data_IF_656098403352
#
_entry.id   IF_656098403352
#
_cell.length_a   1.000
_cell.length_b   1.000
_cell.length_c   1.000
_cell.angle_alpha   90.00
_cell.angle_beta   90.00
_cell.angle_gamma   90.00
#
_symmetry.space_group_name_H-M   'P 1'
#
loop_
_entity.id
_entity.type
_entity.pdbx_description
1 polymer ?
#
# COMPACT_ATOMS: atom_id res chain seq x y z
N UNK A 1 -18.57 12.66 2.03
CA UNK A 1 -17.57 12.68 0.77
C UNK A 1 -16.45 12.04 1.24
N UNK A 2 -16.19 10.78 0.45
CA UNK A 2 -14.84 9.95 0.36
C UNK A 2 -13.71 10.92 0.54
N UNK A 3 -12.44 10.54 1.30
CA UNK A 3 -11.26 11.65 1.20
C UNK A 3 -10.36 10.89 0.51
N UNK A 4 -10.63 12.28 -0.91
CA UNK A 4 -9.45 12.15 -2.06
C UNK A 4 -8.09 11.85 -1.58
N UNK A 5 -7.74 12.30 -0.65
CA UNK A 5 -6.18 12.12 -0.39
C UNK A 5 -5.44 10.88 0.39
N UNK A 6 -6.31 10.31 1.41
CA UNK A 6 -6.67 9.33 2.36
C UNK A 6 -6.83 7.75 1.73
N UNK A 7 -6.26 6.92 1.95
CA UNK A 7 -6.54 5.47 1.97
C UNK A 7 -7.61 4.69 2.86
N UNK A 8 -8.56 4.05 2.51
CA UNK A 8 -8.86 3.52 3.34
C UNK A 8 -8.65 2.34 4.07
N UNK A 9 -8.99 1.50 5.24
CA UNK A 9 -8.61 0.43 6.02
C UNK A 9 -8.56 -0.74 4.98
N UNK A 10 -9.59 -0.67 3.90
CA UNK A 10 -9.76 -2.25 2.86
C UNK A 10 -8.63 -1.77 2.07
N UNK A 11 -8.31 -0.57 1.07
CA UNK A 11 -7.32 0.04 0.30
C UNK A 11 -6.25 -0.62 1.05
N UNK A 12 -5.90 0.05 1.73
CA UNK A 12 -4.76 -0.61 3.14
C UNK A 12 -4.20 -1.62 2.88
N UNK A 13 -5.40 -2.70 3.40
CA UNK A 13 -5.10 -3.90 3.79
C UNK A 13 -4.95 -4.89 2.25
N UNK A 14 -5.38 -4.46 0.96
CA UNK A 14 -5.42 -5.37 -0.25
C UNK A 14 -4.22 -4.66 -0.65
N UNK A 15 -3.43 -3.52 -0.68
CA UNK A 15 -2.36 -2.97 -0.85
C UNK A 15 -0.95 -3.93 0.04
N UNK A 16 -0.91 -4.05 1.26
CA UNK A 16 -0.34 -4.94 1.99
C UNK A 16 -0.47 -6.79 1.44
N UNK A 17 -1.44 -6.88 1.55
CA UNK A 17 -2.27 -8.59 0.41
C UNK A 17 -1.30 -8.23 -0.64
N UNK A 18 -1.61 -8.04 -1.59
CA UNK A 18 -1.10 -8.15 -3.34
C UNK A 18 0.53 -7.90 -3.11
N UNK A 19 0.65 -7.10 -1.85
CA UNK A 19 2.20 -6.63 -2.20
C UNK A 19 2.76 -7.76 -1.19
N UNK A 20 2.66 -8.75 -0.49
CA UNK A 20 3.03 -9.50 0.33
C UNK A 20 2.83 -11.00 -0.68
N UNK A 21 2.26 -11.22 -2.02
CA UNK A 21 1.76 -12.17 -2.80
C UNK A 21 2.98 -11.69 -3.41
N UNK A 22 3.14 -10.64 -4.19
CA UNK A 22 4.05 -10.68 -4.88
C UNK A 22 6.19 -10.97 -4.46
N UNK A 23 6.25 -10.63 -3.06
CA UNK A 23 7.06 -10.93 -2.34
C UNK A 23 7.38 -11.87 -2.36
N UNK A 24 6.09 -12.90 -1.94
CA UNK A 24 6.53 -14.43 -2.18
C UNK A 24 6.91 -15.09 -3.51
N UNK A 25 6.33 -14.73 -4.15
CA UNK A 25 6.96 -14.96 -5.47
C UNK A 25 8.24 -14.54 -6.32
N UNK A 26 9.06 -13.83 -5.40
CA UNK A 26 10.38 -13.75 -5.76
C UNK A 26 10.33 -12.01 -6.39
N UNK A 27 9.27 -11.21 -6.20
CA UNK A 27 9.73 -10.28 -7.13
C UNK A 27 10.77 -9.30 -5.61
N UNK A 28 11.05 -8.59 -6.77
CA UNK A 28 12.29 -7.07 -5.73
C UNK A 28 11.56 -6.30 -4.90
N UNK A 29 12.20 -6.51 -3.61
CA UNK A 29 12.23 -5.48 -2.56
C UNK A 29 12.80 -4.59 -2.17
N UNK A 30 12.45 -2.88 -2.48
CA UNK A 30 12.29 -2.10 -2.62
C UNK A 30 13.09 -1.17 -1.39
N UNK A 31 13.17 -1.68 -0.38
CA UNK A 31 14.08 -1.45 0.54
C UNK A 31 14.85 -2.20 1.34
N UNK A 32 15.55 -1.60 2.28
CA UNK A 32 16.55 -2.13 2.94
C UNK A 32 16.18 -2.65 4.37
N UNK A 33 15.89 -3.95 4.13
CA UNK A 33 15.62 -5.04 5.41
C UNK A 33 16.50 -5.17 6.03
N UNK A 34 16.25 -5.48 7.70
CA UNK A 34 17.17 -5.86 8.42
C UNK A 34 16.65 -7.20 7.79
N UNK A 35 18.11 -8.44 7.73
CA UNK A 35 18.48 -10.00 7.63
C UNK A 35 17.18 -10.57 8.46
N UNK A 36 16.58 -10.22 9.31
CA UNK A 36 16.31 -10.79 10.50
C UNK A 36 14.32 -11.30 9.81
N UNK A 37 13.83 -10.44 8.95
CA UNK A 37 12.60 -10.38 8.50
C UNK A 37 12.72 -11.06 6.82
N UNK A 38 12.16 -12.23 7.19
CA UNK A 38 11.94 -13.36 6.46
C UNK A 38 10.41 -13.25 6.05
N UNK A 39 9.40 -13.02 6.53
CA UNK A 39 8.23 -12.98 6.50
C UNK A 39 7.27 -11.75 5.12
N UNK A 40 7.03 -12.60 4.29
CA UNK A 40 6.63 -11.72 3.17
C UNK A 40 5.32 -10.49 3.38
N UNK A 41 4.44 -10.22 4.37
CA UNK A 41 3.42 -9.44 5.10
C UNK A 41 4.43 -8.40 5.59
N UNK A 42 5.30 -8.97 6.15
CA UNK A 42 5.71 -8.16 7.26
C UNK A 42 6.50 -7.16 6.71
N UNK A 43 7.35 -7.72 5.53
CA UNK A 43 8.19 -6.89 4.40
C UNK A 43 6.99 -5.96 3.60
N UNK A 44 5.86 -6.40 3.11
CA UNK A 44 4.99 -5.72 2.41
C UNK A 44 4.90 -4.51 3.49
N UNK A 45 4.38 -4.41 4.74
CA UNK A 45 3.87 -3.63 5.80
C UNK A 45 5.12 -2.56 5.74
N UNK A 46 6.49 -3.06 6.27
CA UNK A 46 7.71 -1.80 5.94
C UNK A 46 7.39 -1.48 5.11
N UNK A 47 7.59 -1.96 3.60
CA UNK A 47 7.65 -0.88 2.56
C UNK A 47 6.44 0.03 2.37
N UNK A 48 5.08 -0.49 2.81
CA UNK A 48 4.13 0.20 2.79
C UNK A 48 4.18 1.63 3.85
N UNK A 49 4.92 1.32 4.70
CA UNK A 49 5.35 2.47 6.00
C UNK A 49 6.20 3.36 5.22
N UNK A 50 7.17 3.23 4.29
CA UNK A 50 8.35 3.51 3.86
C UNK A 50 7.52 4.11 2.60
N UNK A 51 6.38 4.06 2.15
CA UNK A 51 5.70 4.91 0.83
C UNK A 51 6.56 3.91 -0.23
N UNK A 52 7.17 2.58 -0.41
CA UNK A 52 7.94 2.21 -1.59
C UNK A 52 7.48 0.90 -2.56
N UNK A 53 6.15 1.09 -1.93
CA UNK A 53 5.28 -0.34 -2.70
C UNK A 53 4.91 0.51 -3.93
N UNK A 54 5.07 -0.15 -5.31
CA UNK A 54 5.10 0.23 -6.59
C UNK A 54 4.10 0.27 -7.16
N UNK A 55 2.28 1.00 -6.35
CA UNK A 55 1.60 0.44 -7.03
C UNK A 55 0.35 1.70 -6.65
N UNK A 56 -0.90 1.70 -7.48
CA UNK A 56 -1.70 3.01 -7.00
C UNK A 56 -3.04 2.33 -6.71
N UNK A 57 -3.81 3.13 -6.61
CA UNK A 57 -5.10 3.19 -6.25
C UNK A 57 -6.12 3.65 -7.05
N UNK A 58 -6.86 2.83 -8.18
CA UNK A 58 -8.06 3.29 -8.56
C UNK A 58 -9.54 3.63 -8.01
N UNK A 59 -10.07 4.39 -7.63
CA UNK A 59 -11.32 4.60 -7.19
C UNK A 59 -12.08 4.64 -8.42
N UNK A 60 -13.01 3.58 -8.70
CA UNK A 60 -14.22 3.48 -9.42
C UNK A 60 -15.66 3.95 -8.80
N UNK A 61 -15.92 5.45 -8.46
CA UNK A 61 -17.42 5.33 -7.81
C UNK A 61 -18.63 5.44 -9.40
N UNK A 62 -19.49 4.53 -9.32
CA UNK A 62 -20.61 4.83 -10.82
C UNK A 62 -21.20 6.26 -10.84
N UNK A 63 -21.34 6.65 -12.09
CA UNK A 63 -21.86 8.04 -12.51
C UNK A 63 -20.16 9.44 -11.76
N UNK A 64 -19.32 8.56 -11.83
CA UNK A 64 -18.02 9.54 -10.97
C UNK A 64 -16.91 9.37 -12.07
N UNK A 65 -16.07 10.30 -12.06
CA UNK A 65 -14.66 10.11 -13.28
C UNK A 65 -14.15 9.10 -12.06
N UNK A 66 -12.67 8.51 -12.61
CA UNK A 66 -12.17 7.43 -11.63
C UNK A 66 -11.49 8.50 -10.91
N UNK A 67 -11.11 8.51 -9.97
CA UNK A 67 -9.52 9.15 -8.95
C UNK A 67 -8.36 8.43 -8.54
N UNK A 68 -7.20 8.44 -9.29
CA UNK A 68 -6.22 7.90 -8.89
C UNK A 68 -5.68 8.48 -7.14
N UNK A 69 -5.46 7.51 -6.61
CA UNK A 69 -4.45 7.65 -5.42
C UNK A 69 -3.15 7.04 -6.00
N UNK A 70 -2.11 8.42 -5.28
CA UNK A 70 -0.31 7.12 -5.07
C UNK A 70 -0.44 7.09 -3.86
N UNK A 71 -0.14 6.01 -3.56
CA UNK A 71 0.93 5.89 -2.06
C UNK A 71 1.82 6.34 -1.70
N UNK A 72 2.21 6.91 -2.78
CA UNK A 72 3.48 8.03 -2.48
C UNK A 72 3.28 9.36 -1.84
N UNK A 73 1.99 9.58 -2.07
CA UNK A 73 1.57 11.29 -1.57
C UNK A 73 0.23 11.08 -0.77
N UNK A 74 -0.19 9.55 -0.82
CA UNK A 74 -1.25 9.61 0.54
C UNK A 74 -0.47 9.49 1.70
N UNK A 75 -1.78 10.94 2.65
CA UNK A 75 -1.63 10.82 3.96
C UNK A 75 -1.57 9.85 4.82
N UNK A 76 -0.18 8.84 4.87
CA UNK A 76 -0.71 7.75 5.97
C UNK A 76 -0.83 8.30 7.57
N UNK A 77 -0.93 9.54 7.96
CA UNK A 77 -0.59 10.18 9.33
C UNK A 77 -1.58 9.46 10.31
N UNK A 78 -2.68 9.39 9.72
CA UNK A 78 -3.72 9.11 11.52
C UNK A 78 -4.46 8.24 11.61
N UNK A 79 -3.56 6.51 11.17
CA UNK A 79 -4.60 5.53 11.53
C UNK A 79 -3.81 4.66 12.35
N UNK A 80 -2.77 4.49 13.27
CA UNK A 80 -2.42 3.74 14.14
C UNK A 80 -2.89 3.95 15.38
N UNK A 81 -3.66 5.11 15.83
CA UNK A 81 -4.11 5.05 16.68
C UNK A 81 -5.54 5.80 16.53
#
# INVERSE_FOLDING_TARGET
MYPTTKLTRFERARIIGARALQISMGAPILIDLPKELTVPTEIAVSEFKKRAVPMTVVRRIEGRASVTIDISSADLEEMWY
#
